data_IF_882436394385
#
_entry.id   IF_882436394385
#
_cell.length_a   1.000
_cell.length_b   1.000
_cell.length_c   1.000
_cell.angle_alpha   90.00
_cell.angle_beta   90.00
_cell.angle_gamma   90.00
#
_symmetry.space_group_name_H-M   'P 1'
#
loop_
_entity.id
_entity.type
_entity.pdbx_description
1 polymer ?
#
# COMPACT_ATOMS: atom_id res chain seq x y z
N UNK A 1 80.60 6.77 -10.09
CA UNK A 1 79.90 7.94 -9.08
C UNK A 1 78.04 7.67 -10.07
N UNK A 2 77.78 7.31 -9.40
CA UNK A 2 76.48 6.27 -10.10
C UNK A 2 75.07 7.35 -9.73
N UNK A 3 74.07 8.23 -10.14
CA UNK A 3 73.65 8.85 -9.69
C UNK A 3 71.73 7.77 -10.24
N UNK A 4 71.21 7.61 -9.42
CA UNK A 4 70.44 6.56 -9.30
C UNK A 4 68.96 7.27 -9.63
N UNK A 5 68.20 7.33 -10.15
CA UNK A 5 67.30 8.21 -10.65
C UNK A 5 66.16 7.23 -10.27
N UNK A 6 65.10 7.66 -9.26
CA UNK A 6 63.87 7.11 -8.83
C UNK A 6 62.87 7.76 -9.62
N UNK A 7 62.40 6.53 -10.49
CA UNK A 7 61.17 6.85 -10.95
C UNK A 7 59.65 6.95 -10.13
N UNK A 8 58.94 7.63 -9.68
CA UNK A 8 57.81 7.22 -8.76
C UNK A 8 56.77 7.25 -9.70
N UNK A 9 56.27 5.82 -10.07
CA UNK A 9 55.06 5.17 -10.84
C UNK A 9 53.93 5.97 -9.75
N UNK A 10 53.21 6.70 -9.93
CA UNK A 10 51.65 7.42 -9.61
C UNK A 10 51.09 6.86 -9.73
N UNK A 11 50.03 5.93 -9.29
CA UNK A 11 49.22 4.57 -9.70
C UNK A 11 48.45 5.53 -9.45
N UNK A 12 47.58 6.27 -10.50
CA UNK A 12 46.04 7.17 -10.35
C UNK A 12 44.95 6.34 -10.61
N UNK A 13 44.39 5.73 -8.91
CA UNK A 13 43.06 5.23 -8.97
C UNK A 13 41.99 6.22 -9.27
N UNK A 14 41.71 5.98 -10.96
CA UNK A 14 40.40 6.81 -10.92
C UNK A 14 39.28 5.77 -10.33
N UNK A 15 38.66 6.11 -9.39
CA UNK A 15 37.30 5.71 -8.78
C UNK A 15 36.14 6.09 -10.17
N UNK A 16 35.89 5.35 -10.96
CA UNK A 16 34.90 5.17 -11.50
C UNK A 16 33.39 4.76 -10.84
N UNK A 17 33.40 5.88 -10.34
CA UNK A 17 31.91 6.10 -9.83
C UNK A 17 31.08 5.60 -10.73
N UNK A 18 30.32 4.24 -11.10
CA UNK A 18 29.17 4.01 -11.95
C UNK A 18 28.32 4.71 -10.94
N UNK A 19 27.71 5.95 -11.39
CA UNK A 19 26.40 6.25 -11.66
C UNK A 19 25.06 5.31 -11.89
N UNK A 20 25.15 4.08 -11.14
CA UNK A 20 23.54 3.77 -11.58
C UNK A 20 22.19 4.88 -11.65
N UNK A 21 21.74 4.77 -12.91
CA UNK A 21 20.62 5.76 -13.30
C UNK A 21 19.83 4.85 -12.70
N UNK A 22 18.94 5.10 -11.67
CA UNK A 22 17.34 4.62 -11.64
C UNK A 22 16.81 5.06 -12.29
N UNK A 23 16.23 4.15 -13.30
CA UNK A 23 15.50 4.37 -14.16
C UNK A 23 13.82 4.02 -13.37
N UNK A 24 13.08 4.92 -13.42
CA UNK A 24 12.03 4.81 -12.25
C UNK A 24 10.84 4.14 -13.73
N UNK A 25 10.53 2.98 -13.22
CA UNK A 25 9.70 2.36 -13.78
C UNK A 25 8.24 3.02 -14.04
N UNK A 26 7.87 3.32 -15.34
CA UNK A 26 5.98 3.65 -15.04
C UNK A 26 5.20 2.26 -15.18
N UNK A 27 4.33 2.33 -14.42
CA UNK A 27 3.39 1.37 -14.34
C UNK A 27 2.43 2.23 -15.13
N UNK A 28 1.65 2.09 -16.44
CA UNK A 28 0.25 2.74 -16.94
C UNK A 28 -1.01 2.32 -16.19
N UNK A 29 -1.75 3.96 -16.43
CA UNK A 29 -2.99 3.71 -15.92
C UNK A 29 -4.00 2.43 -15.91
N UNK A 30 -3.51 2.13 -17.12
CA UNK A 30 -4.48 0.77 -18.15
C UNK A 30 -4.25 -0.26 -17.44
N UNK A 31 -3.46 -0.27 -15.87
CA UNK A 31 -3.48 -1.69 -15.57
C UNK A 31 -3.90 -1.44 -14.19
N UNK A 32 -4.73 -0.57 -13.66
CA UNK A 32 -5.19 -0.46 -12.82
C UNK A 32 -7.10 -0.30 -13.30
N UNK A 33 -7.81 -1.22 -12.17
CA UNK A 33 -9.00 -0.83 -12.44
C UNK A 33 -9.79 1.02 -12.11
N UNK A 34 -8.89 1.97 -12.07
CA UNK A 34 -9.16 3.00 -12.27
C UNK A 34 -7.99 3.78 -12.29
N UNK A 35 -7.49 5.63 -13.05
CA UNK A 35 -6.57 6.02 -13.18
C UNK A 35 -6.40 7.00 -12.33
N UNK A 36 -7.53 7.01 -11.43
CA UNK A 36 -7.40 7.76 -9.82
C UNK A 36 -6.87 7.08 -8.82
N UNK A 37 -5.80 7.14 -8.37
CA UNK A 37 -5.11 6.56 -7.50
C UNK A 37 -5.32 7.33 -6.43
N UNK A 38 -5.41 7.04 -5.02
CA UNK A 38 -5.95 7.48 -3.63
C UNK A 38 -5.03 7.12 -2.69
N UNK A 39 -4.38 6.16 -2.68
CA UNK A 39 -3.78 5.78 -1.39
C UNK A 39 -2.82 4.15 -2.62
N UNK A 40 -1.50 4.01 -1.47
CA UNK A 40 -0.82 2.46 -1.45
C UNK A 40 -0.28 2.07 -0.62
N UNK A 41 -0.31 0.72 -0.29
CA UNK A 41 0.45 -0.18 0.40
C UNK A 41 1.10 -1.32 -0.27
N UNK A 42 2.56 -1.60 0.53
CA UNK A 42 3.15 -3.33 0.49
C UNK A 42 2.85 -3.68 1.99
N UNK A 43 2.04 -5.33 1.19
CA UNK A 43 2.21 -6.15 1.93
C UNK A 43 3.48 -7.28 2.67
N UNK A 44 3.25 -7.52 3.68
CA UNK A 44 4.80 -8.47 3.91
C UNK A 44 4.83 -9.66 3.11
N UNK A 45 4.03 -9.87 1.95
CA UNK A 45 4.31 -11.18 0.93
C UNK A 45 5.44 -10.16 -0.01
N UNK A 46 4.97 -8.97 -0.04
CA UNK A 46 5.92 -8.17 -1.15
C UNK A 46 4.50 -7.53 -2.40
N UNK A 47 3.57 -7.71 -2.23
CA UNK A 47 2.79 -7.44 -3.06
C UNK A 47 2.13 -5.83 -2.87
N UNK A 48 2.31 -5.22 -4.06
CA UNK A 48 1.29 -3.91 -4.01
C UNK A 48 0.42 -3.68 -3.85
N UNK A 49 -0.62 -2.82 -3.02
CA UNK A 49 -1.95 -2.56 -2.89
C UNK A 49 -2.51 -1.02 -3.60
N UNK A 50 -3.07 -1.22 -4.30
CA UNK A 50 -3.21 0.10 -4.45
C UNK A 50 -4.99 0.87 -4.83
N UNK A 51 -5.23 1.49 -4.28
CA UNK A 51 -6.53 2.00 -3.90
C UNK A 51 -7.08 3.07 -4.70
N UNK A 52 -8.01 2.94 -5.69
CA UNK A 52 -8.33 3.64 -6.61
C UNK A 52 -9.99 4.37 -6.52
N UNK A 53 -10.47 4.82 -7.23
CA UNK A 53 -12.36 5.68 -7.29
C UNK A 53 -12.71 4.22 -7.61
N UNK A 54 -12.36 3.11 -8.27
CA UNK A 54 -13.10 2.47 -9.13
C UNK A 54 -12.55 0.64 -8.62
N UNK A 55 -12.41 0.48 -7.83
CA UNK A 55 -11.82 -0.73 -6.58
C UNK A 55 -10.46 -0.87 -6.21
N UNK A 56 -9.78 -1.82 -5.62
CA UNK A 56 -8.30 -1.98 -4.87
C UNK A 56 -8.01 -3.33 -6.29
N UNK A 57 -6.57 -2.50 -6.13
CA UNK A 57 -5.75 -3.52 -7.26
C UNK A 57 -4.57 -4.25 -6.12
N UNK A 58 -4.34 -5.62 -6.16
CA UNK A 58 -3.64 -5.75 -5.69
C UNK A 58 -2.31 -6.35 -7.12
N UNK A 59 -1.17 -6.00 -6.92
CA UNK A 59 0.07 -6.31 -7.67
C UNK A 59 1.22 -7.35 -6.86
N UNK A 60 1.18 -8.26 -7.61
CA UNK A 60 2.43 -9.84 -7.28
C UNK A 60 4.04 -9.53 -7.73
N UNK A 61 3.85 -8.41 -8.75
CA UNK A 61 5.28 -8.07 -9.26
C UNK A 61 4.82 -8.77 -10.85
N UNK A 62 3.85 -9.75 -11.00
CA UNK A 62 3.84 -9.87 -12.50
C UNK A 62 2.58 -9.57 -12.93
N UNK A 63 1.40 -9.90 -12.20
CA UNK A 63 0.03 -9.80 -12.42
C UNK A 63 -0.75 -8.84 -11.38
N UNK A 64 -1.79 -7.86 -12.30
CA UNK A 64 -3.10 -7.24 -11.25
C UNK A 64 -3.82 -8.28 -11.44
N UNK A 65 -4.50 -8.25 -10.02
CA UNK A 65 -5.82 -8.83 -9.15
C UNK A 65 -6.53 -7.49 -8.59
N UNK A 66 -7.94 -7.41 -9.34
CA UNK A 66 -8.71 -6.24 -9.40
C UNK A 66 -9.67 -6.89 -8.28
N UNK A 67 -10.17 -6.19 -7.19
CA UNK A 67 -11.38 -6.53 -6.15
C UNK A 67 -12.51 -5.42 -6.01
N UNK A 68 -13.81 -5.98 -6.70
CA UNK A 68 -14.81 -4.65 -6.68
C UNK A 68 -15.85 -5.42 -5.56
N UNK A 69 -16.84 -3.94 -5.27
CA UNK A 69 -17.77 -4.47 -4.70
C UNK A 69 -19.27 -5.18 -5.55
N UNK A 70 -19.71 -5.98 -5.13
CA UNK A 70 -20.93 -7.09 -5.81
C UNK A 70 -21.57 -7.42 -5.01
N UNK A 71 -23.17 -6.73 -4.91
CA UNK A 71 -24.13 -6.20 -4.21
C UNK A 71 -24.84 -8.04 -3.72
N UNK A 72 -23.89 -8.71 -4.51
CA UNK A 72 -24.56 -9.97 -4.69
C UNK A 72 -23.48 -10.77 -3.65
N UNK A 73 -22.61 -10.43 -3.07
CA UNK A 73 -21.28 -11.24 -2.50
C UNK A 73 -21.24 -10.38 -1.26
N UNK A 74 -21.60 -10.89 0.02
CA UNK A 74 -21.23 -10.08 0.95
C UNK A 74 -20.01 -10.29 1.62
N UNK A 75 -19.00 -10.91 0.79
CA UNK A 75 -17.81 -10.70 1.15
C UNK A 75 -17.01 -10.00 0.00
N UNK A 76 -16.96 -9.49 -0.69
CA UNK A 76 -17.05 -8.25 -1.64
C UNK A 76 -16.46 -7.45 -0.90
N UNK A 77 -15.45 -6.03 -1.57
CA UNK A 77 -15.83 -5.13 -1.13
C UNK A 77 -16.85 -4.06 -0.77
N UNK A 78 -16.91 -3.38 0.58
CA UNK A 78 -18.22 -2.76 1.28
C UNK A 78 -18.02 -1.60 0.05
N UNK A 79 -17.65 -1.48 -0.43
CA UNK A 79 -17.57 -0.04 -1.84
C UNK A 79 -16.66 -0.25 -2.62
N UNK A 80 -16.65 0.41 -4.10
CA UNK A 80 -15.31 0.54 -5.08
C UNK A 80 -14.63 1.87 -4.66
N UNK A 81 -15.35 2.63 -4.54
CA UNK A 81 -14.73 4.18 -4.16
C UNK A 81 -13.36 3.63 -2.63
N UNK A 82 -12.10 3.26 -2.94
CA UNK A 82 -11.38 2.66 -1.93
C UNK A 82 -10.59 4.23 -1.86
N UNK A 83 -10.32 4.71 -0.37
CA UNK A 83 -9.59 6.00 0.09
C UNK A 83 -8.48 5.95 0.46
N UNK A 84 -8.43 4.81 1.13
CA UNK A 84 -7.37 4.65 2.08
C UNK A 84 -6.94 3.33 2.32
N UNK A 85 -5.54 3.09 2.24
CA UNK A 85 -5.09 1.55 3.02
C UNK A 85 -4.01 1.44 4.14
N UNK A 86 -4.23 0.23 4.93
CA UNK A 86 -2.98 0.36 6.16
C UNK A 86 -2.64 -1.64 6.12
N UNK A 87 -1.33 -1.39 5.58
CA UNK A 87 -0.39 -2.68 5.78
C UNK A 87 0.16 -3.06 7.54
N UNK A 88 -0.87 -3.07 8.29
CA UNK A 88 -0.56 -2.95 9.80
C UNK A 88 0.86 -4.33 9.84
N UNK A 89 1.66 -3.63 11.04
CA UNK A 89 2.51 -4.56 11.36
C UNK A 89 2.35 -6.22 12.14
N UNK A 90 1.21 -6.51 11.76
CA UNK A 90 0.48 -7.87 12.04
C UNK A 90 0.24 -8.81 10.56
N UNK A 91 0.55 -7.81 9.83
CA UNK A 91 0.75 -8.49 8.38
C UNK A 91 -0.89 -8.16 8.13
N UNK A 92 -2.13 -7.35 8.66
CA UNK A 92 -3.07 -7.17 8.21
C UNK A 92 -3.62 -6.05 7.17
N UNK A 93 -4.38 -6.79 5.90
CA UNK A 93 -4.28 -5.23 5.14
C UNK A 93 -5.69 -4.95 5.97
N UNK A 94 -5.98 -3.65 6.08
CA UNK A 94 -7.05 -2.29 6.06
C UNK A 94 -7.42 -2.06 5.06
N UNK A 95 -8.48 -1.48 4.25
CA UNK A 95 -9.02 -1.38 3.48
C UNK A 95 -10.41 0.22 3.99
N UNK A 96 -9.95 1.51 3.77
CA UNK A 96 -11.07 2.65 4.23
C UNK A 96 -11.53 2.91 2.68
N UNK A 97 -13.12 2.67 2.77
CA UNK A 97 -13.78 3.37 1.44
C UNK A 97 -14.57 4.79 1.95
N UNK A 98 -15.35 4.96 0.76
CA UNK A 98 -16.36 6.37 0.93
C UNK A 98 -17.44 5.24 1.78
N UNK A 99 -17.60 3.99 2.06
CA UNK A 99 -18.98 3.50 2.82
C UNK A 99 -18.05 2.88 3.72
N UNK A 100 -17.42 2.95 4.44
CA UNK A 100 -17.15 1.86 5.81
C UNK A 100 -15.72 1.37 5.32
N UNK A 101 -15.49 0.51 6.52
CA UNK A 101 -13.71 0.00 6.46
C UNK A 101 -14.00 -1.68 6.21
N UNK A 102 -13.22 -1.99 5.61
CA UNK A 102 -12.77 -3.78 4.91
C UNK A 102 -11.74 -3.83 5.70
N UNK A 103 -11.62 -5.25 6.13
CA UNK A 103 -10.20 -6.10 6.37
C UNK A 103 -10.17 -6.87 5.82
N UNK A 104 -9.28 -7.12 4.50
CA UNK A 104 -8.91 -8.75 3.43
C UNK A 104 -8.60 -9.57 4.79
N UNK A 105 -9.22 -10.90 3.75
CA UNK A 105 -8.78 -12.07 4.13
C UNK A 105 -7.60 -13.14 3.04
N UNK A 106 -6.33 -13.16 3.49
CA UNK A 106 -5.47 -13.75 2.63
C UNK A 106 -5.81 -14.98 2.24
N UNK A 107 -6.84 -15.91 3.10
CA UNK A 107 -6.84 -17.18 3.45
C UNK A 107 -8.08 -17.19 2.04
N UNK A 108 -8.50 -16.90 1.73
CA UNK A 108 -10.01 -16.87 1.20
C UNK A 108 -10.12 -16.14 -0.46
N UNK A 109 -9.20 -14.42 0.39
CA UNK A 109 -9.53 -13.83 -1.08
C UNK A 109 -10.89 -12.57 -0.89
N UNK A 110 -11.30 -12.85 0.47
CA UNK A 110 -12.51 -11.90 0.74
C UNK A 110 -12.44 -10.88 1.83
N UNK A 111 -13.03 -9.84 2.01
CA UNK A 111 -13.19 -9.45 2.59
C UNK A 111 -14.07 -8.92 4.42
N UNK A 112 -13.90 -8.97 5.05
CA UNK A 112 -14.74 -8.80 6.74
C UNK A 112 -14.97 -6.75 7.36
N UNK A 113 -16.30 -7.03 6.57
CA UNK A 113 -16.55 -5.67 6.90
C UNK A 113 -16.56 -5.39 8.44
N UNK A 114 -16.00 -4.15 8.44
CA UNK A 114 -16.11 -3.56 10.12
C UNK A 114 -17.33 -2.97 10.55
N UNK A 115 -17.37 -3.49 11.49
CA UNK A 115 -19.19 -2.70 11.83
C UNK A 115 -18.59 -1.25 12.51
N UNK A 116 -19.26 -0.06 12.13
CA UNK A 116 -19.30 0.70 13.09
C UNK A 116 -20.89 0.97 13.85
N UNK A 117 -20.72 1.90 14.78
CA UNK A 117 -22.30 1.98 15.75
C UNK A 117 -23.10 2.71 15.00
N UNK A 118 -24.30 2.25 15.41
CA UNK A 118 -25.43 2.51 15.35
C UNK A 118 -25.94 2.40 13.75
N UNK A 119 -25.19 1.52 12.69
CA UNK A 119 -25.35 1.31 11.18
C UNK A 119 -25.08 2.43 10.71
N UNK A 120 -24.19 3.15 10.96
CA UNK A 120 -23.20 4.26 10.17
C UNK A 120 -22.15 3.48 9.04
N UNK A 121 -22.53 3.89 8.03
CA UNK A 121 -21.35 3.23 6.79
C UNK A 121 -20.56 5.02 6.38
N UNK A 122 -19.55 5.33 6.96
CA UNK A 122 -18.78 6.57 7.31
C UNK A 122 -17.64 5.97 6.17
N UNK A 123 -17.39 7.41 5.34
CA UNK A 123 -15.77 7.48 4.62
C UNK A 123 -14.97 7.16 5.76
N UNK A 124 -14.49 6.53 5.13
CA UNK A 124 -12.64 6.50 5.91
C UNK A 124 -11.68 7.17 4.74
N UNK A 125 -11.50 8.10 5.53
CA UNK A 125 -10.17 8.89 4.96
C UNK A 125 -8.77 8.68 5.24
N UNK A 126 -8.48 8.16 6.24
CA UNK A 126 -7.02 8.00 6.83
C UNK A 126 -7.26 6.38 7.96
N UNK A 127 -5.96 5.91 7.50
CA UNK A 127 -5.65 4.40 8.49
C UNK A 127 -4.23 5.00 9.00
N UNK A 128 -4.03 5.15 10.51
CA UNK A 128 -2.66 4.83 11.08
C UNK A 128 -2.95 3.96 12.52
N UNK A 129 -1.63 3.30 12.40
CA UNK A 129 -1.32 1.96 13.69
C UNK A 129 -0.48 2.55 14.11
N UNK A 130 -1.11 3.29 15.99
CA UNK A 130 -0.28 3.06 16.92
C UNK A 130 0.79 2.78 17.68
N UNK A 131 1.69 3.08 18.29
CA UNK A 131 2.58 2.28 18.20
C UNK A 131 2.01 0.84 19.56
N UNK A 132 1.05 0.60 20.24
CA UNK A 132 0.56 -0.01 20.86
C UNK A 132 -0.19 -1.26 20.17
N UNK A 133 -0.42 -0.98 18.75
CA UNK A 133 -1.06 -2.21 18.08
C UNK A 133 -2.08 -1.75 17.13
N UNK A 134 -2.91 -0.71 18.13
CA UNK A 134 -4.38 -0.07 17.77
C UNK A 134 -4.24 0.51 16.51
N UNK A 135 -5.61 0.22 15.84
CA UNK A 135 -5.33 1.11 14.69
C UNK A 135 -6.75 2.21 14.82
N UNK A 136 -6.49 3.07 14.35
CA UNK A 136 -7.01 4.83 14.36
C UNK A 136 -7.50 4.67 12.97
N UNK A 137 -8.99 5.08 12.78
CA UNK A 137 -9.77 5.04 11.46
C UNK A 137 -10.12 6.69 11.61
N UNK A 138 -9.42 7.56 10.45
CA UNK A 138 -10.45 8.47 10.68
C UNK A 138 -11.51 9.16 9.70
N UNK A 139 -12.26 9.47 10.25
CA UNK A 139 -13.78 9.65 9.29
C UNK A 139 -14.35 11.30 9.63
N UNK A 140 -14.46 11.51 8.22
CA UNK A 140 -15.22 12.98 8.31
C UNK A 140 -16.26 13.00 8.95
N UNK A 141 -16.94 14.09 9.87
CA UNK A 141 -18.35 14.39 10.25
C UNK A 141 -17.99 13.21 11.58
N UNK A 142 -17.67 12.13 11.90
CA UNK A 142 -17.63 11.36 12.60
C UNK A 142 -16.68 10.91 13.48
N UNK A 143 -15.72 11.56 13.55
CA UNK A 143 -14.29 11.85 14.22
C UNK A 143 -12.99 10.79 13.88
N UNK A 144 -13.06 10.26 15.07
CA UNK A 144 -12.05 8.98 14.84
C UNK A 144 -12.31 7.96 15.76
N UNK A 145 -12.69 6.65 15.24
CA UNK A 145 -12.67 5.03 15.32
C UNK A 145 -11.36 4.59 15.68
N UNK A 146 -11.49 3.64 16.94
CA UNK A 146 -10.51 2.88 17.50
C UNK A 146 -10.81 1.94 16.92
N UNK A 147 -10.05 0.91 16.31
CA UNK A 147 -10.38 -0.39 16.15
C UNK A 147 -9.54 -1.67 17.03
N UNK A 148 -10.06 -1.96 18.28
CA UNK A 148 -9.58 -3.15 18.98
C UNK A 148 -9.24 -3.99 18.88
N UNK A 149 -8.52 -4.86 19.07
CA UNK A 149 -8.05 -6.30 18.71
C UNK A 149 -9.16 -7.27 19.66
N UNK A 150 -9.68 -8.02 18.86
CA UNK A 150 -10.64 -9.21 19.47
C UNK A 150 -9.99 -10.01 19.31
#
# INVERSE_FOLDING_TARGET
MMKRLFTLFGICFTFWVMAVAQTGHFIPADRFSNSIVSDLCQDKYGNIWVATDYGLNRYDGYNFTTYLHDDADPASLCNNAVVSLLCDRDGRLWVGTNRGLDRYSPADGTFIHYPFPEGYLPRVCDLVQLADGTVLVCTPGYGLFVVGDD
#
